data_IF_370735509107
#
_entry.id   IF_370735509107
#
_cell.length_a   1.000
_cell.length_b   1.000
_cell.length_c   1.000
_cell.angle_alpha   90.00
_cell.angle_beta   90.00
_cell.angle_gamma   90.00
#
_symmetry.space_group_name_H-M   'P 1'
#
loop_
_entity.id
_entity.type
_entity.pdbx_description
1 polymer ?
#
# COMPACT_ATOMS: atom_id res chain seq x y z
N UNK A 1 -9.64 10.08 -14.26
CA UNK A 1 -9.49 9.32 -13.26
C UNK A 1 -8.15 8.05 -13.93
N UNK A 2 -7.31 8.23 -13.94
CA UNK A 2 -6.02 6.87 -14.31
C UNK A 2 -6.49 6.09 -13.29
N UNK A 3 -6.63 4.74 -13.95
CA UNK A 3 -7.28 3.66 -12.88
C UNK A 3 -5.67 3.28 -13.16
N UNK A 4 -5.22 2.93 -11.88
CA UNK A 4 -3.39 2.24 -11.96
C UNK A 4 -3.54 1.45 -11.69
N UNK A 5 -2.45 0.49 -12.52
CA UNK A 5 -2.55 -1.13 -12.68
C UNK A 5 -2.52 -1.44 -11.09
N UNK A 6 -2.54 -3.07 -10.95
CA UNK A 6 -2.80 -4.05 -10.06
C UNK A 6 -1.41 -4.05 -8.93
N UNK A 7 -0.94 -4.02 -9.56
CA UNK A 7 1.02 -3.16 -8.59
C UNK A 7 0.38 -2.08 -7.68
N UNK A 8 0.41 -2.61 -6.66
CA UNK A 8 -0.04 -1.63 -5.54
C UNK A 8 1.23 -0.23 -5.81
N UNK A 9 0.98 0.38 -6.19
CA UNK A 9 1.55 1.78 -6.49
C UNK A 9 2.64 2.07 -5.49
N UNK A 10 3.74 2.14 -6.18
CA UNK A 10 4.83 2.58 -5.71
C UNK A 10 5.19 3.72 -5.03
N UNK A 11 5.32 4.15 -4.12
CA UNK A 11 5.05 4.86 -2.96
C UNK A 11 6.02 6.73 -3.97
N UNK A 12 6.88 6.69 -4.97
CA UNK A 12 7.30 7.48 -5.57
C UNK A 12 5.79 7.75 -6.81
N UNK A 13 5.18 7.03 -7.68
CA UNK A 13 3.70 7.28 -8.13
C UNK A 13 2.65 7.78 -7.06
N UNK A 14 2.74 7.63 -5.77
CA UNK A 14 1.53 8.34 -5.12
C UNK A 14 2.30 9.71 -4.71
N UNK A 15 3.66 9.86 -4.52
CA UNK A 15 4.43 11.51 -4.29
C UNK A 15 4.10 11.99 -5.36
N UNK A 16 4.29 11.94 -6.70
CA UNK A 16 3.87 12.41 -7.67
C UNK A 16 2.94 12.84 -8.47
N UNK A 17 1.72 11.86 -7.77
CA UNK A 17 0.41 12.00 -8.26
C UNK A 17 -0.30 13.33 -7.57
N UNK A 18 0.34 13.33 -6.08
CA UNK A 18 0.19 14.58 -5.35
C UNK A 18 0.32 15.90 -6.40
N UNK A 19 2.00 15.78 -6.40
CA UNK A 19 2.23 17.29 -7.49
C UNK A 19 1.87 17.83 -8.24
N UNK A 20 0.68 16.68 -8.94
CA UNK A 20 -0.18 17.05 -9.80
C UNK A 20 -1.66 17.31 -9.83
N UNK A 21 -1.70 17.36 -8.20
CA UNK A 21 -3.53 17.18 -7.84
C UNK A 21 -3.85 16.46 -8.34
N UNK A 22 -3.74 15.12 -8.65
CA UNK A 22 -4.65 13.64 -8.87
C UNK A 22 -4.67 13.05 -7.43
N UNK A 23 -5.40 12.69 -7.14
CA UNK A 23 -6.10 12.14 -5.61
C UNK A 23 -5.89 10.93 -6.28
N UNK A 24 -4.96 9.60 -5.69
CA UNK A 24 -4.70 8.38 -5.87
C UNK A 24 -5.39 7.35 -5.08
N UNK A 25 -6.51 6.80 -5.68
CA UNK A 25 -7.10 5.76 -4.85
C UNK A 25 -6.57 4.67 -4.46
N UNK A 26 -5.98 4.47 -3.60
CA UNK A 26 -5.00 3.12 -3.92
C UNK A 26 -4.03 2.87 -2.19
N UNK A 27 -4.32 1.16 -2.28
CA UNK A 27 -3.54 0.64 -1.01
C UNK A 27 -2.25 1.13 -1.04
N UNK A 28 -1.65 1.85 -0.23
CA UNK A 28 -0.33 1.62 0.08
C UNK A 28 0.07 0.28 0.93
N UNK A 29 1.57 -0.14 0.97
CA UNK A 29 2.23 -0.86 1.44
C UNK A 29 1.87 -0.93 2.73
N UNK A 30 1.76 -1.68 3.88
CA UNK A 30 1.80 -1.50 5.35
C UNK A 30 3.43 -1.55 5.24
N UNK A 31 3.77 -1.15 6.59
CA UNK A 31 5.26 -1.21 7.11
C UNK A 31 5.46 -3.00 7.60
N UNK A 32 6.59 -3.78 6.74
CA UNK A 32 6.74 -4.79 6.93
C UNK A 32 7.51 -5.23 7.95
N UNK A 33 8.21 -4.06 8.78
CA UNK A 33 9.33 -4.37 9.65
C UNK A 33 8.77 -5.38 10.31
N UNK A 34 10.00 -6.26 11.23
CA UNK A 34 9.13 -7.04 12.24
C UNK A 34 8.79 -5.74 13.47
N UNK A 35 8.93 -4.84 13.86
CA UNK A 35 8.58 -3.88 14.68
C UNK A 35 7.19 -3.67 14.48
N UNK A 36 6.59 -3.61 13.28
CA UNK A 36 5.24 -2.97 12.87
C UNK A 36 4.55 -4.51 13.06
N UNK A 37 4.86 -5.59 13.13
CA UNK A 37 4.09 -6.68 13.23
C UNK A 37 3.64 -7.30 14.74
N UNK A 38 4.98 -6.68 15.57
CA UNK A 38 4.69 -7.37 17.32
C UNK A 38 4.22 -6.28 17.68
N UNK A 39 3.03 -6.73 18.94
CA UNK A 39 2.56 -5.51 19.20
C UNK A 39 3.63 -4.37 20.24
N UNK A 40 4.34 -5.48 20.77
CA UNK A 40 5.19 -4.65 22.23
C UNK A 40 6.67 -4.45 21.44
N UNK A 41 6.88 -4.25 19.97
CA UNK A 41 7.84 -3.86 19.43
C UNK A 41 7.87 -2.12 19.03
N UNK A 42 9.01 -1.62 19.11
CA UNK A 42 9.15 -0.11 18.60
C UNK A 42 9.21 -0.08 17.23
N UNK A 43 8.05 0.33 16.61
CA UNK A 43 8.08 0.44 14.91
C UNK A 43 8.45 1.80 14.73
N UNK A 44 8.58 2.67 13.67
CA UNK A 44 8.85 4.02 12.79
C UNK A 44 7.82 5.13 13.65
N UNK A 45 6.92 4.85 14.07
CA UNK A 45 5.71 5.60 14.69
C UNK A 45 5.61 5.87 16.19
N UNK A 46 6.50 5.34 16.58
CA UNK A 46 6.95 5.78 18.23
C UNK A 46 7.52 6.29 18.11
N UNK A 47 8.64 6.56 17.60
CA UNK A 47 10.24 7.69 17.19
C UNK A 47 9.30 9.37 17.01
N UNK A 48 9.59 9.75 17.31
CA UNK A 48 9.89 11.49 17.46
C UNK A 48 10.58 12.34 16.66
N UNK A 49 10.39 12.58 15.42
CA UNK A 49 11.34 12.53 14.25
C UNK A 49 11.13 14.43 14.47
N UNK A 50 12.28 14.92 14.27
CA UNK A 50 12.50 16.54 14.16
C UNK A 50 13.24 16.89 13.09
N UNK A 51 12.42 17.26 12.21
CA UNK A 51 13.09 17.57 10.86
C UNK A 51 14.00 18.53 10.82
N UNK A 52 13.80 19.49 11.60
CA UNK A 52 14.51 20.78 11.16
C UNK A 52 16.34 20.97 11.81
N UNK A 53 15.83 20.34 13.20
CA UNK A 53 17.16 19.84 14.13
C UNK A 53 18.05 18.73 13.46
N UNK A 54 17.21 18.18 12.64
CA UNK A 54 17.74 16.53 11.94
C UNK A 54 17.74 15.42 13.36
N UNK A 55 16.96 15.23 14.02
CA UNK A 55 17.36 14.29 14.92
C UNK A 55 16.14 13.66 14.97
N UNK A 56 16.59 12.45 16.08
CA UNK A 56 14.71 11.51 16.23
C UNK A 56 15.52 11.37 17.79
N UNK A 57 14.28 11.28 18.55
CA UNK A 57 14.02 10.89 19.82
C UNK A 57 13.71 9.49 20.24
N UNK A 58 13.64 8.63 20.70
CA UNK A 58 13.37 6.94 20.76
C UNK A 58 12.41 7.27 22.05
N UNK A 59 11.70 6.30 22.11
CA UNK A 59 10.60 5.93 22.95
C UNK A 59 10.74 6.26 24.52
N UNK A 60 12.46 5.58 24.79
CA UNK A 60 13.15 5.52 26.04
C UNK A 60 13.84 7.25 26.08
N UNK A 61 13.26 8.29 25.32
CA UNK A 61 14.08 9.46 25.63
C UNK A 61 15.48 9.96 25.37
N UNK A 62 16.24 8.72 24.27
CA UNK A 62 17.13 9.16 24.20
C UNK A 62 17.19 9.64 22.52
N UNK A 63 17.85 10.36 22.00
CA UNK A 63 18.48 11.16 20.75
C UNK A 63 19.22 10.46 20.09
N UNK A 64 19.14 10.85 18.75
CA UNK A 64 20.22 9.94 17.72
C UNK A 64 21.36 10.83 17.35
N UNK A 65 22.50 10.17 16.87
CA UNK A 65 23.59 10.36 16.93
C UNK A 65 24.28 11.19 15.68
N UNK A 66 23.40 10.63 14.97
CA UNK A 66 23.92 10.65 13.29
C UNK A 66 22.55 10.61 12.37
N UNK A 67 22.83 11.93 11.39
CA UNK A 67 21.83 11.66 10.74
C UNK A 67 22.26 12.26 9.44
N UNK A 68 22.80 11.15 8.45
CA UNK A 68 23.22 11.30 6.64
C UNK A 68 22.14 10.75 5.84
N UNK A 69 23.08 10.87 4.78
CA UNK A 69 22.66 10.60 3.33
C UNK A 69 22.99 8.78 3.44
N UNK A 70 21.53 8.45 2.86
CA UNK A 70 21.77 6.66 2.85
C UNK A 70 21.10 6.69 1.40
N UNK A 71 21.47 5.39 0.61
CA UNK A 71 21.31 4.46 -0.68
C UNK A 71 20.11 3.58 -0.39
N UNK A 72 18.88 3.47 -0.67
CA UNK A 72 17.78 2.80 -0.24
C UNK A 72 17.85 1.65 -1.78
N UNK A 73 16.88 0.74 -1.64
CA UNK A 73 16.74 -0.34 -2.99
C UNK A 73 16.66 0.47 -4.06
N UNK A 74 17.57 0.23 -5.47
CA UNK A 74 17.68 0.98 -6.71
C UNK A 74 18.30 2.14 -6.50
N UNK A 75 19.10 2.42 -5.18
CA UNK A 75 19.89 4.05 -5.29
C UNK A 75 18.46 5.01 -5.36
N UNK A 76 17.64 4.80 -4.50
CA UNK A 76 16.58 5.57 -4.45
C UNK A 76 17.48 6.58 -2.92
N UNK A 77 17.25 7.74 -2.47
CA UNK A 77 18.13 8.90 -1.59
C UNK A 77 17.15 8.08 -0.58
N UNK A 78 17.59 8.01 0.97
CA UNK A 78 16.82 7.96 1.56
C UNK A 78 17.95 8.61 3.08
N UNK A 79 17.50 8.55 4.47
CA UNK A 79 18.14 8.93 5.14
C UNK A 79 18.41 8.02 6.30
N UNK A 80 19.47 8.37 6.50
CA UNK A 80 19.49 7.17 7.60
C UNK A 80 20.66 7.85 9.13
N UNK A 81 19.57 7.47 10.01
CA UNK A 81 19.80 7.47 11.23
C UNK A 81 20.01 6.81 12.21
N UNK A 82 21.40 7.09 13.40
CA UNK A 82 21.63 6.09 13.96
C UNK A 82 21.65 6.54 15.69
N UNK A 83 21.94 5.61 16.66
CA UNK A 83 21.90 5.64 17.88
C UNK A 83 22.56 5.23 18.65
N UNK A 84 23.55 6.32 20.08
CA UNK A 84 25.11 5.69 20.18
C UNK A 84 25.15 4.39 21.00
N UNK A 85 25.97 3.71 20.41
CA UNK A 85 25.98 2.14 21.25
C UNK A 85 25.52 2.35 22.67
N UNK A 86 26.10 3.48 23.06
CA UNK A 86 26.04 3.16 24.79
C UNK A 86 24.39 3.46 25.27
N UNK A 87 23.93 4.52 24.56
CA UNK A 87 22.46 4.68 24.77
C UNK A 87 21.86 3.36 24.58
N UNK A 88 22.20 2.55 23.74
CA UNK A 88 21.31 0.90 23.11
C UNK A 88 21.52 0.16 24.16
N UNK A 89 22.90 -0.11 24.29
CA UNK A 89 23.51 -1.10 24.90
C UNK A 89 23.07 -0.88 26.54
N UNK A 90 22.80 -0.06 26.99
CA UNK A 90 22.36 -0.08 28.73
C UNK A 90 20.55 0.31 28.53
N UNK A 91 20.19 0.01 27.64
CA UNK A 91 18.41 0.04 27.78
C UNK A 91 17.93 -1.10 28.14
N UNK A 92 17.29 -1.31 28.72
CA UNK A 92 16.07 -2.07 29.16
C UNK A 92 15.18 -3.27 28.37
N UNK A 93 14.67 -2.03 27.45
CA UNK A 93 13.81 -2.72 26.40
C UNK A 93 14.23 -2.75 24.81
N UNK A 94 15.76 -2.69 25.12
CA UNK A 94 16.37 -3.00 23.74
C UNK A 94 15.66 -4.04 22.95
N UNK A 95 15.21 -5.33 23.08
CA UNK A 95 14.63 -6.25 22.31
C UNK A 95 13.78 -5.40 21.59
N UNK A 96 12.49 -4.64 22.29
CA UNK A 96 11.58 -4.35 21.31
C UNK A 96 12.17 -3.19 20.50
N UNK A 97 13.21 -2.90 20.81
CA UNK A 97 13.70 -2.06 19.72
C UNK A 97 14.66 -2.84 18.26
N UNK A 98 15.63 -3.56 18.78
CA UNK A 98 16.75 -4.01 17.73
C UNK A 98 17.05 -5.46 18.15
N UNK A 99 16.93 -6.87 17.00
CA UNK A 99 17.62 -7.83 17.27
C UNK A 99 19.01 -7.63 17.14
N UNK A 100 19.68 -6.86 16.75
CA UNK A 100 20.70 -6.79 16.29
C UNK A 100 21.38 -6.98 18.04
N UNK A 101 22.59 -7.91 17.62
CA UNK A 101 23.60 -8.07 18.94
C UNK A 101 24.44 -7.20 19.22
N UNK A 102 24.96 -6.68 17.99
CA UNK A 102 26.45 -5.70 17.91
C UNK A 102 25.95 -4.15 17.51
N UNK A 103 25.04 -4.21 17.13
CA UNK A 103 24.51 -2.34 16.43
C UNK A 103 23.65 -1.91 17.43
N UNK A 104 23.77 -0.55 17.62
CA UNK A 104 23.05 0.52 18.14
C UNK A 104 21.81 0.05 17.08
N UNK A 105 20.64 1.00 17.18
CA UNK A 105 18.64 1.12 16.92
C UNK A 105 19.68 1.82 15.48
N UNK A 106 19.15 1.48 14.06
CA UNK A 106 19.75 2.52 13.01
C UNK A 106 17.93 2.56 12.18
N UNK A 107 17.74 3.45 12.25
CA UNK A 107 16.47 4.12 11.26
C UNK A 107 16.62 4.85 9.95
N UNK A 108 16.09 4.01 9.14
CA UNK A 108 16.10 4.59 7.10
C UNK A 108 14.31 4.97 7.35
N UNK A 109 14.92 6.31 7.07
CA UNK A 109 13.52 7.53 6.93
C UNK A 109 13.59 7.37 4.76
N UNK A 110 12.53 7.85 4.34
CA UNK A 110 12.89 8.85 3.07
C UNK A 110 12.52 10.30 3.20
N UNK A 111 13.21 10.77 2.28
CA UNK A 111 12.97 12.34 2.24
C UNK A 111 11.53 13.26 2.71
N UNK A 112 12.13 13.77 3.88
CA UNK A 112 10.97 14.45 4.60
C UNK A 112 9.79 14.10 3.99
N UNK A 113 9.35 15.33 2.63
CA UNK A 113 7.87 15.02 1.77
C UNK A 113 7.47 13.53 2.26
N UNK A 114 8.21 12.70 0.93
CA UNK A 114 8.15 11.38 1.23
C UNK A 114 7.64 10.77 2.04
N UNK A 115 8.39 10.73 3.18
CA UNK A 115 8.11 10.26 4.56
C UNK A 115 6.65 11.01 5.07
N UNK A 116 6.46 12.15 5.24
CA UNK A 116 4.92 12.65 5.89
C UNK A 116 4.00 12.39 4.56
N UNK A 117 4.44 11.87 3.51
CA UNK A 117 2.99 11.65 2.34
C UNK A 117 2.94 10.19 2.51
N UNK A 118 3.58 9.49 2.67
CA UNK A 118 3.80 8.08 3.47
C UNK A 118 2.88 7.58 4.56
N UNK A 119 3.12 8.43 5.39
CA UNK A 119 2.17 8.68 7.03
C UNK A 119 0.97 9.18 6.79
N UNK A 120 0.81 9.98 5.77
CA UNK A 120 -0.52 10.61 5.54
C UNK A 120 -1.39 9.40 4.78
N UNK A 121 -1.36 9.12 4.06
CA UNK A 121 -1.49 7.30 3.28
C UNK A 121 -1.84 6.47 3.71
N UNK A 122 -1.36 6.36 4.72
CA UNK A 122 -1.40 4.73 5.86
C UNK A 122 -2.08 5.17 6.75
N UNK A 123 -2.41 6.76 6.85
CA UNK A 123 -3.35 6.80 8.59
C UNK A 123 -5.03 7.08 7.63
N UNK A 124 -4.70 7.89 6.08
CA UNK A 124 -6.21 7.60 5.67
C UNK A 124 -6.70 6.13 5.06
N UNK A 125 -5.94 5.79 4.76
CA UNK A 125 -6.54 3.90 4.28
C UNK A 125 -6.70 3.38 5.19
N UNK A 126 -7.06 3.85 6.83
CA UNK A 126 -8.01 3.52 8.12
C UNK A 126 -8.56 3.91 8.19
N UNK A 127 -9.34 5.30 7.13
CA UNK A 127 -10.47 5.71 7.59
C UNK A 127 -11.78 4.55 6.77
N UNK A 128 -12.63 4.73 7.25
CA UNK A 128 -14.08 4.24 6.64
C UNK A 128 -14.48 5.20 5.40
N UNK A 129 -13.64 6.06 4.82
CA UNK A 129 -14.19 6.89 3.56
C UNK A 129 -13.07 6.35 2.58
N UNK A 130 -11.85 5.86 2.89
CA UNK A 130 -11.47 5.12 2.54
C UNK A 130 -11.82 3.80 1.98
N UNK A 131 -11.87 2.92 2.66
CA UNK A 131 -12.69 1.90 2.33
C UNK A 131 -13.89 1.83 1.27
N UNK A 132 -15.01 3.15 1.95
CA UNK A 132 -16.08 2.77 0.81
C UNK A 132 -15.71 2.79 -0.51
N UNK A 133 -14.92 4.11 -0.60
CA UNK A 133 -14.38 4.27 -2.01
C UNK A 133 -13.55 3.49 -3.15
N UNK A 134 -12.55 2.62 -1.65
CA UNK A 134 -11.68 1.80 -2.47
C UNK A 134 -12.38 0.14 -2.84
N UNK A 135 -14.10 0.43 -1.99
CA UNK A 135 -14.49 -0.55 -2.41
C UNK A 135 -14.81 -1.22 -3.63
N UNK A 136 -15.58 0.14 -4.39
CA UNK A 136 -16.13 1.02 -5.57
C UNK A 136 -14.93 -0.09 -6.71
N UNK A 137 -13.60 0.09 -6.15
CA UNK A 137 -13.03 -0.44 -7.56
C UNK A 137 -12.88 -1.93 -7.60
N UNK A 138 -13.52 -2.65 -6.70
CA UNK A 138 -13.67 -4.28 -6.51
C UNK A 138 -14.65 -4.75 -7.38
N UNK A 139 -15.65 -3.96 -7.68
CA UNK A 139 -16.59 -4.01 -8.79
C UNK A 139 -15.99 -4.21 -10.02
N UNK A 140 -14.91 -2.88 -10.18
CA UNK A 140 -13.71 -2.79 -11.47
C UNK A 140 -13.02 -4.27 -11.36
N UNK A 141 -12.17 -4.53 -10.99
CA UNK A 141 -12.21 -5.98 -10.83
C UNK A 141 -12.82 -6.94 -11.03
N UNK A 142 -13.78 -7.19 -10.82
CA UNK A 142 -14.56 -8.61 -10.84
C UNK A 142 -15.15 -8.37 -12.29
N UNK A 143 -15.43 -7.04 -12.74
CA UNK A 143 -16.00 -6.88 -14.23
C UNK A 143 -14.80 -6.83 -14.90
N UNK A 144 -13.77 -6.96 -15.34
CA UNK A 144 -12.55 -7.52 -15.77
C UNK A 144 -12.28 -8.78 -15.28
N UNK A 145 -12.06 -9.35 -14.30
CA UNK A 145 -12.52 -10.50 -13.99
C UNK A 145 -13.76 -11.46 -14.77
N UNK A 146 -14.52 -11.08 -14.89
CA UNK A 146 -15.90 -11.53 -16.02
C UNK A 146 -15.51 -11.31 -17.24
N UNK A 147 -14.76 -10.10 -17.58
CA UNK A 147 -13.99 -10.27 -18.90
C UNK A 147 -13.24 -11.14 -19.40
N UNK A 148 -12.25 -11.63 -18.48
CA UNK A 148 -11.46 -12.13 -18.76
C UNK A 148 -11.51 -13.98 -18.75
N UNK A 149 -12.57 -14.45 -18.12
CA UNK A 149 -12.76 -15.88 -17.94
C UNK A 149 -14.15 -15.97 -18.38
N UNK A 150 -14.62 -15.37 -18.72
CA UNK A 150 -16.12 -16.07 -19.39
C UNK A 150 -16.20 -15.43 -20.98
N UNK A 151 -15.67 -13.99 -21.02
CA UNK A 151 -15.79 -13.55 -22.74
C UNK A 151 -14.45 -13.35 -23.62
N UNK A 152 -13.37 -14.42 -22.85
CA UNK A 152 -11.87 -14.09 -23.53
C UNK A 152 -11.35 -13.00 -23.62
N UNK A 153 -11.32 -12.02 -23.03
CA UNK A 153 -10.95 -10.42 -23.14
C UNK A 153 -9.34 -10.82 -23.44
N UNK A 154 -8.33 -11.65 -22.93
CA UNK A 154 -6.69 -11.93 -22.90
C UNK A 154 -6.39 -13.16 -24.38
N UNK A 155 -7.52 -13.65 -24.64
CA UNK A 155 -7.14 -14.42 -25.86
C UNK A 155 -7.84 -13.45 -27.37
N UNK A 156 -7.43 -12.45 -27.31
CA UNK A 156 -8.16 -11.92 -28.82
C UNK A 156 -7.39 -12.71 -29.88
N UNK A 157 -8.54 -12.90 -31.00
CA UNK A 157 -8.04 -13.64 -32.21
C UNK A 157 -7.71 -12.93 -33.36
N UNK A 158 -7.80 -11.83 -33.28
CA UNK A 158 -7.12 -10.76 -33.85
C UNK A 158 -5.95 -10.21 -33.30
N UNK A 159 -5.44 -9.86 -34.93
CA UNK A 159 -3.99 -9.24 -34.90
C UNK A 159 -4.38 -7.67 -35.19
N UNK A 160 -3.32 -6.99 -34.35
CA UNK A 160 -3.26 -5.29 -34.09
C UNK A 160 -4.08 -4.74 -33.42
N UNK A 161 -3.78 -3.62 -33.11
CA UNK A 161 -4.53 -2.84 -32.08
C UNK A 161 -5.84 -2.07 -32.16
N UNK A 162 -5.97 -2.22 -33.35
CA UNK A 162 -7.75 -1.14 -33.84
C UNK A 162 -8.22 -2.81 -33.94
N UNK A 163 -8.15 -3.92 -34.27
CA UNK A 163 -9.58 -5.17 -34.73
C UNK A 163 -9.36 -5.99 -32.90
N UNK A 164 -8.10 -5.72 -32.14
CA UNK A 164 -8.23 -5.80 -30.83
C UNK A 164 -9.02 -4.62 -29.89
N UNK A 165 -9.28 -3.48 -30.24
CA UNK A 165 -9.43 -2.67 -29.15
C UNK A 165 -10.97 -2.74 -29.35
N UNK A 166 -11.48 -2.87 -31.32
CA UNK A 166 -12.89 -3.51 -30.92
C UNK A 166 -13.49 -4.43 -30.60
N UNK A 167 -12.69 -5.76 -30.42
CA UNK A 167 -13.13 -6.81 -29.74
C UNK A 167 -13.07 -6.40 -28.23
N UNK A 168 -12.79 -5.64 -27.34
CA UNK A 168 -12.85 -5.14 -26.51
C UNK A 168 -13.78 -4.25 -26.11
N UNK A 169 -14.17 -3.68 -26.55
CA UNK A 169 -15.67 -2.64 -26.84
C UNK A 169 -16.69 -3.53 -26.89
N UNK A 170 -17.02 -4.42 -28.54
CA UNK A 170 -17.98 -5.47 -27.88
C UNK A 170 -18.25 -6.25 -26.69
N UNK A 171 -16.87 -6.96 -26.44
CA UNK A 171 -16.95 -7.33 -24.74
C UNK A 171 -17.73 -6.68 -24.00
N UNK A 172 -17.18 -5.51 -23.46
CA UNK A 172 -17.59 -4.20 -22.44
C UNK A 172 -19.56 -3.62 -23.09
N UNK A 173 -19.78 -4.30 -24.09
CA UNK A 173 -20.89 -3.87 -24.66
C UNK A 173 -21.83 -5.13 -24.42
N UNK A 174 -21.05 -6.39 -24.12
CA UNK A 174 -21.72 -7.45 -23.97
C UNK A 174 -22.28 -7.88 -22.33
N UNK A 175 -21.19 -7.30 -21.82
CA UNK A 175 -21.41 -7.59 -20.17
C UNK A 175 -22.54 -6.71 -19.82
N UNK A 176 -22.15 -5.50 -20.12
CA UNK A 176 -23.36 -4.19 -20.09
C UNK A 176 -24.66 -4.47 -20.36
N UNK A 177 -25.11 -5.25 -21.73
CA UNK A 177 -26.19 -6.24 -22.03
C UNK A 177 -26.70 -7.23 -20.63
N UNK A 178 -25.69 -8.11 -20.75
CA UNK A 178 -26.01 -9.21 -19.68
C UNK A 178 -26.43 -8.12 -18.32
N UNK A 179 -25.89 -7.13 -18.20
CA UNK A 179 -26.11 -6.42 -16.59
C UNK A 179 -27.71 -5.93 -16.52
N UNK A 180 -28.25 -4.85 -18.21
CA UNK A 180 -29.68 -4.59 -17.70
C UNK A 180 -30.36 -6.44 -17.83
N UNK A 181 -29.67 -7.07 -18.57
CA UNK A 181 -31.00 -8.20 -18.77
C UNK A 181 -31.37 -9.05 -17.60
N UNK A 182 -30.07 -8.92 -16.90
CA UNK A 182 -30.21 -9.63 -15.52
C UNK A 182 -30.76 -8.53 -14.20
N UNK A 183 -31.17 -7.32 -14.61
CA UNK A 183 -31.86 -6.43 -13.37
C UNK A 183 -32.84 -6.49 -13.80
N UNK A 184 -33.85 -6.04 -15.37
CA UNK A 184 -34.81 -6.28 -15.80
C UNK A 184 -34.93 -7.81 -15.50
N UNK A 185 -34.28 -8.74 -15.18
CA UNK A 185 -35.22 -10.14 -14.50
C UNK A 185 -35.42 -10.23 -12.91
N UNK A 186 -35.17 -8.77 -12.60
CA UNK A 186 -34.93 -9.08 -11.10
C UNK A 186 -33.98 -10.06 -10.59
N UNK A 187 -33.06 -10.63 -11.35
CA UNK A 187 -32.34 -11.30 -10.72
C UNK A 187 -31.05 -10.48 -9.43
N UNK A 188 -30.74 -10.99 -8.20
CA UNK A 188 -30.03 -10.63 -7.64
C UNK A 188 -28.29 -9.99 -7.82
N UNK A 189 -28.00 -9.23 -7.17
CA UNK A 189 -26.58 -8.83 -7.54
C UNK A 189 -25.70 -10.22 -6.53
N UNK A 190 -24.60 -10.84 -8.11
CA UNK A 190 -23.89 -11.88 -7.28
C UNK A 190 -22.85 -11.03 -5.93
N UNK A 191 -23.47 -12.07 -5.21
CA UNK A 191 -22.51 -11.53 -3.66
C UNK A 191 -20.98 -12.05 -3.98
N UNK A 192 -20.03 -11.17 -3.36
CA UNK A 192 -18.87 -11.63 -3.68
C UNK A 192 -18.30 -13.06 -2.79
N UNK A 193 -17.82 -13.99 -3.67
CA UNK A 193 -17.30 -15.53 -2.61
C UNK A 193 -16.06 -15.09 -1.61
N UNK A 194 -16.86 -15.70 -0.98
CA UNK A 194 -15.64 -15.49 0.11
C UNK A 194 -14.51 -16.92 0.24
N UNK A 195 -13.33 -16.33 -0.27
CA UNK A 195 -12.29 -17.34 0.07
C UNK A 195 -12.75 -18.75 0.82
N UNK A 196 -12.05 -20.00 0.52
CA UNK A 196 -12.56 -20.86 1.18
C UNK A 196 -11.91 -20.53 2.62
N UNK A 197 -10.75 -20.49 2.68
CA UNK A 197 -10.01 -19.82 3.96
C UNK A 197 -11.14 -18.85 4.37
N UNK A 198 -11.61 -17.86 4.51
CA UNK A 198 -12.52 -16.81 4.97
C UNK A 198 -13.94 -17.68 5.38
N UNK A 199 -14.26 -18.09 3.89
CA UNK A 199 -15.13 -19.68 5.05
C UNK A 199 -14.98 -20.26 6.14
N UNK A 200 -13.88 -21.01 6.09
CA UNK A 200 -13.79 -21.67 7.44
C UNK A 200 -13.45 -20.44 9.16
N UNK A 201 -12.99 -19.29 8.50
CA UNK A 201 -12.65 -18.41 9.84
C UNK A 201 -14.02 -18.25 10.15
N UNK A 202 -15.30 -17.68 9.20
CA UNK A 202 -16.68 -17.50 9.17
C UNK A 202 -17.40 -18.47 10.46
N UNK A 203 -16.73 -19.57 10.16
CA UNK A 203 -17.33 -21.45 11.34
C UNK A 203 -16.91 -21.08 12.65
N UNK A 204 -15.83 -20.14 12.94
CA UNK A 204 -15.59 -20.33 14.53
C UNK A 204 -16.56 -19.19 15.07
#
# INVERSE_FOLDING_TARGET
>A
MLLANSRLPERHNYFSSQGRHIDSLGPIRSDNSWQAREQDAFDLTQFQIDWDNQIITCPMGKTSSNWGPGKGPRGKPTIQVQFRKKDCFGCEVRERCTRSKTAARCLTLHPKDQQLAVQAARKRQQSESFKEQYAIRSGIEGTIGQATDKLGMRRSRYRGPTKTHLHHVLIAAAINIKRILDWLAGNPRSQTRLSHFAALVATI
#
